data_IF_381155082078
#
_entry.id   IF_381155082078
#
_cell.length_a   1.000
_cell.length_b   1.000
_cell.length_c   1.000
_cell.angle_alpha   90.00
_cell.angle_beta   90.00
_cell.angle_gamma   90.00
#
_symmetry.space_group_name_H-M   'P 1'
#
loop_
_entity.id
_entity.type
_entity.pdbx_description
1 polymer ?
#
# COMPACT_ATOMS: atom_id res chain seq x y z
N UNK A 1 3.86 -4.07 -9.50
CA UNK A 1 3.62 -2.56 -10.16
C UNK A 1 3.91 -2.14 -8.99
N UNK A 2 4.48 -1.00 -9.37
CA UNK A 2 4.62 0.27 -8.24
C UNK A 2 3.62 1.17 -7.97
N UNK A 3 2.70 1.44 -8.26
CA UNK A 3 1.66 2.19 -8.37
C UNK A 3 0.05 1.69 -8.31
N UNK A 4 -0.54 1.56 -6.91
CA UNK A 4 -1.61 1.11 -6.31
C UNK A 4 -2.73 1.69 -7.38
N UNK A 5 -3.00 2.65 -7.95
CA UNK A 5 -3.88 3.73 -8.66
C UNK A 5 -4.00 2.25 -10.43
N UNK A 6 -2.72 2.36 -10.85
CA UNK A 6 -2.33 1.78 -12.19
C UNK A 6 -2.75 0.22 -11.82
N UNK A 7 -2.47 -0.48 -10.47
CA UNK A 7 -2.99 -2.04 -10.14
C UNK A 7 -4.82 -1.67 -10.87
N UNK A 8 -5.31 -0.89 -10.06
CA UNK A 8 -6.45 -0.86 -9.77
C UNK A 8 -7.25 -0.67 -11.37
N UNK A 9 -6.67 0.66 -11.67
CA UNK A 9 -7.48 1.06 -13.01
C UNK A 9 -6.84 0.38 -14.10
N UNK A 10 -6.10 0.07 -14.84
CA UNK A 10 -4.87 -0.91 -15.33
C UNK A 10 -5.03 -1.99 -15.81
N UNK A 11 -5.54 -2.81 -14.51
CA UNK A 11 -5.30 -4.14 -14.39
C UNK A 11 -6.57 -4.86 -13.55
N UNK A 12 -6.72 -4.60 -12.39
CA UNK A 12 -7.58 -5.23 -11.63
C UNK A 12 -9.17 -4.81 -12.45
N UNK A 13 -9.41 -3.73 -12.57
CA UNK A 13 -11.26 -3.10 -12.54
C UNK A 13 -11.26 -3.80 -14.11
N UNK A 14 -10.81 -4.18 -15.18
CA UNK A 14 -11.03 -4.26 -16.53
C UNK A 14 -11.36 -5.82 -16.35
N UNK A 15 -10.54 -6.85 -16.08
CA UNK A 15 -11.42 -7.84 -15.69
C UNK A 15 -12.52 -8.34 -14.76
N UNK A 16 -12.51 -7.46 -13.36
CA UNK A 16 -13.48 -7.68 -12.37
C UNK A 16 -15.00 -7.11 -13.67
N UNK A 17 -14.55 -5.88 -14.74
CA UNK A 17 -15.90 -5.23 -15.38
C UNK A 17 -16.23 -6.84 -16.39
N UNK A 18 -15.73 -6.92 -16.79
CA UNK A 18 -15.38 -8.17 -17.66
C UNK A 18 -16.15 -9.36 -17.38
N UNK A 19 -15.66 -10.42 -15.87
CA UNK A 19 -16.02 -11.14 -15.69
C UNK A 19 -17.44 -10.83 -14.93
N UNK A 20 -17.80 -9.57 -14.38
CA UNK A 20 -19.24 -9.17 -13.44
C UNK A 20 -20.00 -9.17 -14.96
N UNK A 21 -20.03 -8.17 -15.70
CA UNK A 21 -20.95 -8.54 -16.97
C UNK A 21 -20.74 -9.63 -17.82
N UNK A 22 -20.16 -10.90 -17.72
CA UNK A 22 -20.62 -11.82 -17.94
C UNK A 22 -21.45 -13.05 -16.95
N UNK A 23 -21.49 -12.37 -15.69
CA UNK A 23 -22.56 -12.90 -14.91
C UNK A 23 -23.42 -12.09 -14.92
N UNK A 24 -23.60 -11.59 -15.77
CA UNK A 24 -25.01 -10.26 -15.69
C UNK A 24 -25.03 -9.40 -14.47
N UNK A 25 -23.71 -8.96 -13.85
CA UNK A 25 -23.68 -7.80 -13.11
C UNK A 25 -23.21 -6.83 -13.32
N UNK A 26 -24.33 -5.97 -13.53
CA UNK A 26 -24.17 -4.40 -14.11
C UNK A 26 -24.03 -3.02 -13.29
N UNK A 27 -23.17 -2.25 -13.41
CA UNK A 27 -22.78 -1.37 -12.71
C UNK A 27 -23.88 -0.41 -13.00
N UNK A 28 -24.44 0.23 -11.62
CA UNK A 28 -25.42 1.49 -11.11
C UNK A 28 -26.42 0.62 -11.42
N UNK A 29 -26.74 -0.78 -11.06
CA UNK A 29 -28.30 -1.55 -11.15
C UNK A 29 -27.65 -2.61 -10.19
N UNK A 30 -29.53 -2.64 -9.49
CA UNK A 30 -29.47 -4.06 -8.34
C UNK A 30 -28.88 -5.22 -9.13
N UNK A 31 -28.72 -5.80 -10.05
CA UNK A 31 -27.79 -6.76 -10.15
C UNK A 31 -26.02 -6.67 -9.85
N UNK A 32 -25.31 -5.49 -9.66
CA UNK A 32 -24.35 -5.60 -9.08
C UNK A 32 -23.27 -6.25 -8.18
N UNK A 33 -25.11 -6.83 -7.25
CA UNK A 33 -24.40 -7.86 -5.73
C UNK A 33 -24.19 -9.22 -6.40
N UNK A 34 -24.93 -9.56 -7.79
CA UNK A 34 -24.38 -10.93 -8.41
C UNK A 34 -22.83 -11.31 -8.32
N UNK A 35 -21.80 -10.21 -8.07
CA UNK A 35 -20.64 -10.50 -8.39
C UNK A 35 -19.59 -9.48 -8.34
N UNK A 36 -20.21 -8.09 -9.04
CA UNK A 36 -19.22 -7.24 -9.39
C UNK A 36 -18.69 -6.55 -7.97
N UNK A 37 -19.95 -6.33 -6.74
CA UNK A 37 -20.05 -5.87 -6.15
C UNK A 37 -18.50 -6.13 -4.65
N UNK A 38 -18.43 -7.44 -4.90
CA UNK A 38 -17.62 -8.76 -3.74
C UNK A 38 -16.49 -8.42 -4.75
N UNK A 39 -16.52 -8.38 -5.60
CA UNK A 39 -15.01 -8.49 -6.81
C UNK A 39 -13.96 -7.68 -6.25
N UNK A 40 -15.00 -6.29 -6.81
CA UNK A 40 -14.43 -4.77 -6.14
C UNK A 40 -14.14 -4.49 -4.80
N UNK A 41 -15.26 -4.84 -4.12
CA UNK A 41 -14.65 -4.67 -2.49
C UNK A 41 -13.51 -5.63 -2.31
N UNK A 42 -13.37 -7.45 -2.47
CA UNK A 42 -12.64 -7.91 -2.30
C UNK A 42 -11.37 -7.47 -2.44
N UNK A 43 -11.08 -6.66 -3.88
CA UNK A 43 -9.84 -6.21 -4.28
C UNK A 43 -9.50 -4.80 -3.51
N UNK A 44 -10.69 -4.34 -3.58
CA UNK A 44 -10.24 -2.71 -2.53
C UNK A 44 -9.97 -2.71 -1.56
N UNK A 45 -10.05 -3.86 -0.52
CA UNK A 45 -9.93 -4.46 0.68
C UNK A 45 -8.79 -4.69 0.96
N UNK A 46 -8.49 -5.86 -0.22
CA UNK A 46 -6.88 -6.80 0.17
C UNK A 46 -5.65 -5.92 -0.38
N UNK A 47 -6.16 -5.11 -1.24
CA UNK A 47 -5.01 -4.31 -1.48
C UNK A 47 -4.12 -3.16 -1.05
N UNK A 48 -4.70 -3.41 0.14
CA UNK A 48 -3.87 -2.44 1.34
C UNK A 48 -2.77 -3.44 1.44
N UNK A 49 -3.21 -4.65 1.76
CA UNK A 49 -1.87 -5.71 2.35
C UNK A 49 -0.72 -6.16 1.36
N UNK A 50 -1.48 -6.20 0.03
CA UNK A 50 -0.33 -5.97 -0.97
C UNK A 50 0.49 -5.01 -1.07
N UNK A 51 0.08 -4.07 -0.81
CA UNK A 51 0.88 -2.53 -1.02
C UNK A 51 1.90 -2.63 0.70
N UNK A 52 1.11 -3.29 1.68
CA UNK A 52 2.04 -3.11 3.11
C UNK A 52 3.12 -4.25 3.18
N UNK A 53 2.63 -5.62 1.75
CA UNK A 53 4.15 -6.43 1.60
C UNK A 53 5.25 -6.10 1.21
N UNK A 54 5.25 -5.31 -0.01
CA UNK A 54 6.35 -5.09 -0.48
C UNK A 54 6.69 -3.27 -0.65
N UNK A 55 7.77 -3.11 -0.41
CA UNK A 55 7.89 -1.75 0.05
C UNK A 55 7.97 -0.97 -1.84
N UNK A 56 8.37 -1.36 -2.80
CA UNK A 56 8.04 -0.74 -3.95
C UNK A 56 6.50 -1.29 -4.40
N UNK A 57 5.58 -1.48 -3.59
CA UNK A 57 4.27 -1.85 -4.06
C UNK A 57 3.32 -0.48 -4.14
N UNK A 58 4.02 1.03 -3.57
CA UNK A 58 3.42 1.99 -3.61
C UNK A 58 4.26 2.99 -3.19
N UNK A 59 3.88 4.76 -3.90
CA UNK A 59 4.87 5.88 -4.05
C UNK A 59 4.60 6.05 -2.61
N UNK A 60 3.93 5.97 -1.40
CA UNK A 60 4.41 6.63 -0.06
C UNK A 60 4.76 5.76 0.96
N UNK A 61 5.75 4.49 0.63
CA UNK A 61 6.36 3.59 0.74
C UNK A 61 7.49 4.65 1.23
N UNK A 62 8.03 4.65 -0.08
CA UNK A 62 9.25 5.20 -0.21
C UNK A 62 9.47 6.27 0.56
N UNK A 63 8.47 7.38 0.30
CA UNK A 63 8.16 8.76 0.80
C UNK A 63 8.15 8.27 2.82
N UNK A 64 7.91 7.68 3.19
CA UNK A 64 7.72 7.68 5.04
C UNK A 64 9.53 6.89 4.88
N UNK A 65 10.20 6.25 4.07
CA UNK A 65 11.29 5.79 4.40
C UNK A 65 12.14 6.96 3.98
N UNK A 66 11.89 8.04 3.29
CA UNK A 66 12.91 9.39 3.22
C UNK A 66 12.82 10.14 4.28
N UNK A 67 11.21 10.32 4.64
CA UNK A 67 11.08 11.08 5.89
C UNK A 67 11.05 10.14 6.90
N UNK A 68 11.54 9.19 7.24
CA UNK A 68 12.10 9.00 8.67
C UNK A 68 13.63 8.94 8.53
N UNK A 69 14.42 9.03 7.56
CA UNK A 69 15.86 9.27 7.34
C UNK A 69 15.57 11.07 7.78
N UNK A 70 15.17 11.67 7.32
CA UNK A 70 15.21 13.32 7.93
C UNK A 70 14.85 13.31 9.43
N UNK A 71 14.28 12.38 9.92
CA UNK A 71 14.66 12.77 11.43
C UNK A 71 15.14 11.68 12.12
N UNK A 72 16.15 11.44 11.51
CA UNK A 72 17.66 10.02 11.89
C UNK A 72 17.26 9.05 12.07
N UNK A 73 16.60 8.71 11.56
CA UNK A 73 15.59 6.63 11.44
C UNK A 73 15.78 6.49 9.96
N UNK A 74 16.97 5.95 9.81
CA UNK A 74 17.69 5.36 8.88
C UNK A 74 17.56 3.65 9.15
N UNK A 75 16.46 2.60 7.73
CA UNK A 75 16.22 1.84 7.56
C UNK A 75 17.33 0.80 6.64
N UNK A 76 18.43 -0.15 7.81
CA UNK A 76 19.63 -1.06 6.63
C UNK A 76 18.58 -1.73 6.25
N UNK A 77 19.15 -1.83 4.85
CA UNK A 77 18.43 -2.76 3.98
C UNK A 77 16.79 -3.09 3.62
N UNK A 78 16.52 -1.40 3.20
CA UNK A 78 15.17 -0.97 3.23
C UNK A 78 14.37 -2.33 2.43
N UNK A 79 14.70 -2.93 1.45
CA UNK A 79 14.07 -3.42 1.01
C UNK A 79 13.65 -5.15 1.53
N UNK A 80 14.39 -5.73 1.87
CA UNK A 80 14.65 -6.94 2.63
C UNK A 80 13.70 -6.68 4.20
N UNK A 81 14.18 -5.34 5.20
CA UNK A 81 13.98 -5.12 6.59
C UNK A 81 12.34 -4.92 6.15
N UNK A 82 11.68 -4.15 5.35
CA UNK A 82 10.32 -4.03 5.21
C UNK A 82 10.08 -5.22 4.71
N UNK A 83 10.26 -6.16 4.23
CA UNK A 83 9.54 -7.56 3.77
C UNK A 83 9.28 -8.20 4.52
N UNK A 84 10.68 -8.45 5.24
CA UNK A 84 10.28 -9.47 6.60
C UNK A 84 9.37 -8.75 7.65
N UNK A 85 9.81 -7.53 7.68
CA UNK A 85 8.87 -7.00 9.08
C UNK A 85 7.34 -7.41 8.55
N UNK A 86 6.90 -7.08 7.35
CA UNK A 86 5.55 -6.82 6.89
C UNK A 86 5.33 -8.20 6.56
N UNK A 87 5.73 -9.14 6.68
CA UNK A 87 5.27 -10.88 5.68
C UNK A 87 4.35 -11.49 6.32
N UNK A 88 4.95 -11.43 7.61
CA UNK A 88 3.51 -12.78 8.40
C UNK A 88 2.24 -12.09 8.10
N UNK A 89 2.00 -10.56 9.18
CA UNK A 89 0.98 -9.61 9.14
C UNK A 89 -0.10 -10.05 7.81
N UNK A 90 0.87 -8.98 6.98
CA UNK A 90 0.43 -9.05 5.65
C UNK A 90 -0.17 -10.13 5.03
N UNK A 91 0.37 -11.06 4.60
CA UNK A 91 0.24 -12.06 4.19
C UNK A 91 -1.48 -12.96 4.88
N UNK A 92 -1.05 -12.84 6.19
CA UNK A 92 -2.18 -13.49 6.59
C UNK A 92 -3.42 -12.79 6.25
N UNK A 93 -3.07 -11.37 6.41
CA UNK A 93 -4.38 -10.18 5.93
C UNK A 93 -4.75 -10.25 4.74
N UNK A 94 -3.82 -10.64 3.76
CA UNK A 94 -4.35 -10.73 1.90
C UNK A 94 -4.84 -12.18 1.99
N UNK A 95 -4.88 -13.13 2.55
CA UNK A 95 -5.73 -13.97 2.61
C UNK A 95 -6.72 -14.62 3.52
N UNK A 96 -6.96 -13.62 5.15
CA UNK A 96 -7.96 -13.57 5.83
C UNK A 96 -9.00 -12.55 4.97
N UNK A 97 -8.29 -11.27 4.66
CA UNK A 97 -9.49 -10.70 3.80
C UNK A 97 -10.80 -10.88 2.35
N UNK A 98 -9.84 -11.69 1.51
CA UNK A 98 -10.92 -12.22 0.68
C UNK A 98 -12.23 -13.05 1.33
N UNK A 99 -11.78 -14.03 2.25
CA UNK A 99 -12.69 -15.35 2.88
C UNK A 99 -13.29 -14.29 3.90
N UNK A 100 -12.98 -13.33 4.49
CA UNK A 100 -13.58 -13.02 5.77
C UNK A 100 -15.17 -11.88 4.84
N UNK A 101 -14.06 -11.29 3.42
CA UNK A 101 -15.75 -10.64 2.86
C UNK A 101 -16.86 -11.36 2.12
N UNK A 102 -16.36 -12.38 1.60
CA UNK A 102 -17.05 -13.53 0.96
C UNK A 102 -18.10 -14.22 1.96
N UNK A 103 -17.89 -14.01 3.44
CA UNK A 103 -19.34 -14.22 4.78
C UNK A 103 -19.90 -13.24 4.79
N UNK A 104 -19.14 -11.62 5.30
CA UNK A 104 -19.96 -10.89 5.31
C UNK A 104 -20.65 -9.86 4.48
N UNK A 105 -20.40 -10.12 3.41
CA UNK A 105 -20.68 -9.57 2.20
C UNK A 105 -20.61 -10.53 0.49
N UNK A 106 -21.23 -11.55 0.84
CA UNK A 106 -21.21 -12.37 -0.54
C UNK A 106 -21.75 -12.56 -1.83
N UNK A 107 -21.14 -12.70 -2.68
CA UNK A 107 -21.94 -12.79 -3.97
C UNK A 107 -23.08 -13.44 -3.89
N UNK A 108 -23.75 -12.98 -4.59
CA UNK A 108 -25.28 -13.52 -5.09
C UNK A 108 -24.94 -15.12 -6.07
N UNK A 109 -23.74 -14.78 -6.76
CA UNK A 109 -23.54 -15.80 -7.84
C UNK A 109 -22.12 -16.52 -7.12
N UNK A 110 -22.11 -18.15 -6.94
CA UNK A 110 -21.00 -18.51 -6.24
C UNK A 110 -19.86 -19.42 -6.96
N UNK A 111 -20.87 -19.71 -8.16
CA UNK A 111 -20.19 -20.98 -9.08
C UNK A 111 -20.29 -19.89 -10.49
N UNK A 112 -19.24 -20.51 -11.19
CA UNK A 112 -18.92 -19.95 -12.43
C UNK A 112 -18.18 -20.89 -13.48
N UNK A 113 -19.37 -22.38 -13.75
CA UNK A 113 -18.64 -23.44 -14.23
C UNK A 113 -17.94 -23.03 -15.60
N UNK A 114 -18.74 -22.07 -16.23
CA UNK A 114 -18.23 -21.40 -17.65
C UNK A 114 -16.65 -20.86 -17.34
N UNK A 115 -16.45 -20.39 -16.35
CA UNK A 115 -14.96 -19.41 -15.94
C UNK A 115 -13.73 -19.90 -16.82
N UNK A 116 -13.25 -20.95 -16.23
CA UNK A 116 -12.38 -22.49 -16.65
C UNK A 116 -12.26 -22.09 -17.95
N UNK A 117 -13.14 -22.57 -19.11
CA UNK A 117 -13.13 -22.99 -19.91
C UNK A 117 -13.19 -21.22 -21.29
N UNK A 118 -13.69 -20.12 -20.72
CA UNK A 118 -13.77 -18.89 -21.25
C UNK A 118 -11.89 -18.28 -20.86
N UNK A 119 -11.36 -18.43 -19.95
CA UNK A 119 -9.73 -18.46 -19.33
C UNK A 119 -8.88 -19.31 -20.47
N UNK A 120 -9.11 -20.27 -20.09
CA UNK A 120 -8.87 -21.31 -21.51
C UNK A 120 -8.81 -20.48 -22.71
N UNK A 121 -9.74 -20.42 -23.34
CA UNK A 121 -10.12 -20.26 -24.86
C UNK A 121 -8.94 -18.73 -24.68
N UNK A 122 -9.22 -17.55 -24.23
CA UNK A 122 -8.72 -16.62 -23.88
C UNK A 122 -7.06 -16.27 -24.01
N UNK A 123 -6.86 -17.54 -23.01
CA UNK A 123 -5.18 -17.82 -23.08
C UNK A 123 -4.59 -18.33 -24.74
N UNK A 124 -5.78 -19.51 -25.04
CA UNK A 124 -5.11 -19.82 -26.43
C UNK A 124 -4.90 -18.70 -27.52
N UNK A 125 -6.16 -17.80 -27.55
CA UNK A 125 -6.04 -16.26 -28.09
C UNK A 125 -5.00 -15.52 -27.98
N UNK A 126 -4.39 -15.69 -26.63
CA UNK A 126 -3.50 -14.42 -26.20
C UNK A 126 -2.26 -15.08 -26.79
N UNK A 127 -1.57 -16.48 -27.27
CA UNK A 127 -0.91 -16.80 -27.94
C UNK A 127 0.32 -17.33 -27.01
N UNK A 128 2.11 -17.46 -27.84
CA UNK A 128 2.30 -17.78 -26.90
C UNK A 128 3.53 -16.13 -26.00
N UNK A 129 4.02 -16.61 -24.85
CA UNK A 129 4.60 -15.30 -24.28
C UNK A 129 5.65 -14.30 -25.48
N UNK A 130 5.15 -13.54 -25.95
CA UNK A 130 6.22 -12.57 -26.97
C UNK A 130 7.41 -12.46 -26.22
N UNK A 131 8.56 -11.92 -27.15
CA UNK A 131 9.91 -11.46 -26.87
C UNK A 131 10.02 -10.53 -25.68
N UNK A 132 8.89 -9.32 -25.83
CA UNK A 132 8.89 -8.13 -24.95
C UNK A 132 8.42 -8.74 -23.53
N UNK A 133 7.55 -9.52 -23.24
CA UNK A 133 7.42 -10.21 -22.36
C UNK A 133 8.13 -10.88 -21.38
N UNK A 134 8.94 -12.15 -22.63
CA UNK A 134 10.04 -12.38 -21.71
C UNK A 134 11.05 -11.76 -21.34
N UNK A 135 11.52 -10.24 -22.06
CA UNK A 135 12.45 -9.38 -21.50
C UNK A 135 11.70 -8.49 -20.16
N UNK A 136 10.78 -8.49 -19.81
CA UNK A 136 9.76 -7.48 -18.66
C UNK A 136 10.33 -8.64 -17.94
N UNK A 137 9.96 -10.43 -17.82
CA UNK A 137 10.25 -11.07 -17.12
C UNK A 137 11.46 -10.67 -16.12
N UNK A 138 12.48 -10.89 -17.18
CA UNK A 138 13.60 -11.31 -16.87
C UNK A 138 14.24 -9.69 -16.10
N UNK A 139 13.75 -8.44 -16.52
CA UNK A 139 13.94 -7.55 -16.33
C UNK A 139 13.49 -7.48 -14.82
N UNK A 140 12.34 -7.90 -14.12
CA UNK A 140 11.84 -7.37 -13.01
C UNK A 140 12.62 -8.84 -12.05
N UNK A 141 13.15 -10.22 -12.55
CA UNK A 141 13.70 -10.84 -11.77
C UNK A 141 15.20 -10.34 -11.43
N UNK A 142 15.83 -9.32 -12.43
CA UNK A 142 17.15 -8.73 -11.94
C UNK A 142 16.93 -7.91 -10.97
N UNK A 143 15.68 -7.12 -11.03
CA UNK A 143 15.47 -5.74 -10.44
C UNK A 143 15.19 -6.12 -8.61
N UNK A 144 14.49 -7.91 -8.67
CA UNK A 144 14.10 -8.29 -7.48
C UNK A 144 15.68 -8.74 -6.62
N UNK A 145 16.38 -9.10 -7.83
CA UNK A 145 17.61 -10.08 -7.22
C UNK A 145 18.75 -8.81 -6.57
N UNK A 146 19.09 -7.30 -7.61
CA UNK A 146 18.90 -6.21 -6.84
C UNK A 146 18.97 -5.35 -5.74
N UNK A 147 17.62 -5.75 -5.57
CA UNK A 147 16.91 -5.18 -4.40
C UNK A 147 17.33 -6.36 -3.20
N UNK A 148 17.63 -7.35 -3.29
CA UNK A 148 17.61 -8.53 -2.43
C UNK A 148 19.05 -8.11 -1.46
N UNK A 149 19.55 -8.58 -2.75
CA UNK A 149 21.53 -8.21 -2.57
C UNK A 149 22.45 -7.23 -3.02
N UNK A 150 21.33 -5.97 -3.02
CA UNK A 150 22.14 -5.08 -3.44
C UNK A 150 22.97 -3.61 -2.41
N UNK A 151 22.63 -4.30 -1.43
CA UNK A 151 23.56 -3.47 0.18
C UNK A 151 24.73 -4.34 0.10
N UNK A 152 25.21 -5.63 -0.42
CA UNK A 152 26.26 -6.11 -0.31
C UNK A 152 27.26 -6.31 -1.55
N UNK A 153 26.29 -5.31 -2.87
CA UNK A 153 27.65 -5.31 -4.32
C UNK A 153 27.65 -4.00 -3.88
N UNK A 154 26.81 -3.05 -3.04
CA UNK A 154 27.06 -1.38 -3.40
C UNK A 154 26.12 -0.83 -4.65
N UNK A 155 25.07 -1.76 -4.58
CA UNK A 155 24.08 -1.31 -5.37
C UNK A 155 23.08 -0.56 -4.79
N UNK A 156 22.18 0.18 -4.29
CA UNK A 156 21.08 0.86 -3.84
C UNK A 156 20.23 0.71 -4.60
N UNK A 157 18.64 1.03 -4.02
CA UNK A 157 17.63 0.69 -4.42
C UNK A 157 17.51 1.04 -6.24
N UNK A 158 17.66 2.57 -5.81
CA UNK A 158 17.04 3.23 -7.15
C UNK A 158 18.18 2.93 -8.51
N UNK A 159 19.61 3.04 -7.98
CA UNK A 159 20.47 2.23 -9.10
C UNK A 159 19.78 0.80 -9.59
N UNK A 160 19.48 -0.06 -9.04
CA UNK A 160 18.35 -1.24 -9.56
C UNK A 160 17.73 -0.54 -10.31
N UNK A 161 16.12 -0.23 -9.91
CA UNK A 161 15.77 0.16 -10.72
C UNK A 161 15.59 1.24 -12.03
N UNK A 162 16.78 2.38 -11.83
CA UNK A 162 17.25 2.65 -13.18
C UNK A 162 18.20 1.81 -14.10
N UNK A 163 18.36 0.28 -13.77
CA UNK A 163 19.34 -0.54 -14.53
C UNK A 163 17.80 -1.10 -15.17
N UNK A 164 16.73 -1.62 -14.32
CA UNK A 164 15.72 -2.14 -14.81
C UNK A 164 14.95 -1.19 -15.83
N UNK A 165 15.14 -0.45 -15.56
CA UNK A 165 14.40 0.55 -16.79
C UNK A 165 14.94 1.45 -18.02
N UNK A 166 16.71 1.12 -17.69
CA UNK A 166 17.56 1.02 -18.76
C UNK A 166 17.27 -0.10 -20.00
N UNK A 167 17.36 -1.05 -19.07
CA UNK A 167 17.29 -2.61 -19.86
C UNK A 167 16.07 -2.32 -20.82
N UNK A 168 14.95 -1.95 -20.35
CA UNK A 168 13.24 -1.86 -21.35
C UNK A 168 13.35 -0.91 -22.07
N UNK A 169 14.23 0.08 -21.77
CA UNK A 169 14.34 1.25 -23.14
C UNK A 169 15.66 0.27 -24.31
N UNK A 170 16.57 -0.19 -23.92
CA UNK A 170 17.58 -0.08 -24.58
C UNK A 170 16.78 -1.79 -25.66
N UNK A 171 16.11 -2.45 -24.85
CA UNK A 171 15.51 -3.81 -25.67
C UNK A 171 13.94 -3.40 -26.23
N UNK A 172 13.91 -1.94 -26.46
CA UNK A 172 12.41 -1.58 -26.83
C UNK A 172 11.16 -2.37 -26.59
N UNK A 173 11.00 -2.76 -25.10
CA UNK A 173 10.10 -2.77 -24.41
C UNK A 173 9.12 -1.80 -24.13
N UNK A 174 10.05 -0.91 -23.74
CA UNK A 174 10.00 0.52 -23.48
C UNK A 174 9.88 1.87 -24.69
N UNK A 175 9.47 2.68 -25.12
CA UNK A 175 9.49 3.38 -25.53
C UNK A 175 10.33 5.03 -24.71
N UNK A 176 10.69 5.91 -25.40
CA UNK A 176 10.89 7.30 -24.33
C UNK A 176 9.63 8.32 -24.51
N UNK A 177 8.43 8.07 -25.16
CA UNK A 177 7.23 8.71 -24.48
C UNK A 177 6.20 7.70 -23.83
N UNK A 178 6.22 6.56 -24.07
CA UNK A 178 5.53 5.60 -22.57
C UNK A 178 6.05 6.63 -21.22
N UNK A 179 7.26 6.71 -20.86
CA UNK A 179 8.04 7.52 -19.80
C UNK A 179 7.96 8.43 -19.47
N UNK A 180 7.63 9.46 -20.89
CA UNK A 180 7.02 10.96 -20.62
C UNK A 180 6.06 11.01 -20.51
N UNK A 181 4.72 9.85 -21.01
CA UNK A 181 3.09 10.13 -20.78
C UNK A 181 2.64 8.80 -19.59
N UNK A 182 4.00 8.82 -18.38
CA UNK A 182 3.38 8.08 -17.32
C UNK A 182 3.62 8.89 -16.57
N UNK A 183 2.24 9.56 -16.40
CA UNK A 183 1.96 11.45 -15.54
C UNK A 183 2.63 11.00 -14.30
N UNK A 184 1.92 9.69 -13.75
CA UNK A 184 1.90 9.31 -12.54
C UNK A 184 3.40 9.27 -11.33
N UNK A 185 3.97 8.90 -12.27
CA UNK A 185 5.94 9.10 -12.09
C UNK A 185 6.25 10.47 -11.71
N UNK A 186 5.96 11.50 -12.99
CA UNK A 186 6.23 13.13 -12.70
C UNK A 186 5.41 13.60 -11.78
N UNK A 187 4.16 13.07 -11.27
CA UNK A 187 3.47 14.18 -10.45
C UNK A 187 3.90 13.44 -8.43
N UNK A 188 4.67 12.46 -8.98
CA UNK A 188 4.84 11.62 -7.59
C UNK A 188 6.44 12.51 -7.20
N UNK A 189 7.11 12.22 -8.45
CA UNK A 189 8.81 12.72 -8.15
C UNK A 189 8.09 14.52 -7.66
N UNK A 190 7.65 15.45 -8.54
CA UNK A 190 7.28 16.71 -7.83
C UNK A 190 6.62 16.96 -6.41
N UNK A 191 5.51 16.42 -5.92
CA UNK A 191 5.05 16.32 -5.02
C UNK A 191 6.51 15.92 -4.00
N UNK A 192 6.92 14.76 -4.04
CA UNK A 192 8.04 14.15 -3.49
C UNK A 192 8.89 15.03 -3.32
N UNK A 193 9.86 15.79 -3.75
CA UNK A 193 10.72 16.66 -4.06
C UNK A 193 10.11 17.90 -2.47
N UNK A 194 8.99 18.65 -2.97
CA UNK A 194 8.74 19.26 -2.22
C UNK A 194 7.91 18.92 -0.58
N UNK A 195 7.61 17.83 -1.00
CA UNK A 195 7.32 17.60 0.80
C UNK A 195 8.16 17.44 1.76
N UNK A 196 9.44 16.42 1.36
CA UNK A 196 10.37 15.80 1.59
C UNK A 196 11.53 17.87 1.79
N UNK A 197 11.37 18.46 1.27
CA UNK A 197 12.31 19.60 1.20
C UNK A 197 11.74 20.70 2.44
N UNK A 198 10.33 20.16 2.53
CA UNK A 198 9.59 21.20 3.59
C UNK A 198 9.64 20.49 4.77
N UNK A 199 9.74 19.19 4.64
CA UNK A 199 9.89 18.24 5.85
C UNK A 199 11.06 18.93 6.50
N UNK A 200 12.35 18.82 5.76
CA UNK A 200 13.75 18.72 6.27
C UNK A 200 13.29 20.21 6.65
N UNK A 201 12.90 21.30 5.84
CA UNK A 201 13.36 22.56 6.54
C UNK A 201 12.44 22.55 8.06
N UNK A 202 10.79 22.13 8.16
CA UNK A 202 10.64 22.14 9.76
C UNK A 202 11.43 21.49 10.64
N UNK A 203 12.16 20.35 10.30
CA UNK A 203 12.94 19.53 11.55
C UNK A 203 14.01 20.62 11.68
N UNK A 204 14.84 21.46 10.34
CA UNK A 204 16.02 22.10 10.60
C UNK A 204 15.47 23.40 11.92
N UNK A 205 14.18 23.89 11.80
CA UNK A 205 13.45 25.41 12.40
C UNK A 205 13.11 24.75 13.64
N UNK A 206 12.96 23.57 13.87
CA UNK A 206 13.05 22.80 15.30
C UNK A 206 11.66 22.48 15.11
N UNK A 207 10.71 22.97 14.55
CA UNK A 207 8.72 22.69 14.37
C UNK A 207 9.05 21.48 14.98
N UNK A 208 9.39 20.23 14.44
CA UNK A 208 9.31 18.75 13.89
C UNK A 208 9.79 18.76 16.34
N UNK A 209 10.88 18.90 16.20
CA UNK A 209 10.86 18.84 18.12
C UNK A 209 9.88 19.42 18.74
N UNK A 210 9.39 21.11 18.27
CA UNK A 210 8.54 21.13 19.67
C UNK A 210 7.59 21.00 20.06
N UNK A 211 6.92 20.00 18.72
CA UNK A 211 5.60 19.44 18.67
C UNK A 211 6.15 17.95 19.44
N UNK A 212 6.54 17.48 18.77
CA UNK A 212 7.10 16.18 19.85
C UNK A 212 7.23 16.03 21.36
N UNK A 213 7.91 17.52 21.65
CA UNK A 213 7.60 17.88 23.69
C UNK A 213 6.78 18.32 23.88
N UNK A 214 5.78 18.77 22.97
CA UNK A 214 4.29 18.83 23.64
C UNK A 214 3.49 17.74 23.49
N UNK A 215 3.36 16.85 22.44
CA UNK A 215 2.81 15.31 23.08
C UNK A 215 3.64 14.60 23.86
N UNK A 216 4.66 14.46 24.16
CA UNK A 216 5.65 13.48 25.01
C UNK A 216 5.28 14.60 26.26
N UNK A 217 4.86 15.81 26.58
CA UNK A 217 4.24 15.61 27.85
C UNK A 217 3.34 15.52 28.24
N UNK A 218 2.05 15.40 27.30
CA UNK A 218 0.43 15.22 27.29
C UNK A 218 0.90 13.31 27.47
N UNK A 219 1.45 12.65 26.37
CA UNK A 219 1.78 11.13 27.07
C UNK A 219 2.06 10.86 28.63
N UNK A 220 3.56 11.43 28.61
CA UNK A 220 3.78 11.27 30.22
C UNK A 220 3.02 11.92 31.13
N UNK A 221 2.00 12.95 30.70
CA UNK A 221 0.56 13.14 32.04
C UNK A 221 -0.16 11.71 32.03
N UNK A 222 -0.49 10.82 31.30
CA UNK A 222 -1.32 10.01 31.24
C UNK A 222 -0.14 8.57 31.67
N UNK A 223 1.12 9.09 32.38
CA UNK A 223 1.92 7.63 32.61
C UNK A 223 1.31 6.63 31.56
N UNK A 224 1.38 6.06 30.57
CA UNK A 224 1.22 5.32 29.77
C UNK A 224 2.55 4.54 29.41
N UNK A 225 2.23 3.58 29.09
CA UNK A 225 3.37 2.11 28.98
C UNK A 225 3.95 2.68 27.41
N UNK A 226 5.29 2.56 27.05
CA UNK A 226 5.55 2.35 25.61
C UNK A 226 4.82 1.76 24.45
N UNK A 227 3.88 0.74 24.56
CA UNK A 227 3.07 -0.61 24.07
C UNK A 227 1.94 0.56 23.95
N UNK A 228 1.62 1.23 24.95
CA UNK A 228 0.04 1.57 25.24
C UNK A 228 -0.01 3.19 24.85
N UNK A 229 0.73 3.81 24.55
CA UNK A 229 1.49 4.83 23.18
C UNK A 229 1.51 4.26 21.97
N UNK A 230 2.01 3.60 21.75
CA UNK A 230 2.17 3.06 20.67
C UNK A 230 0.86 2.64 19.59
N UNK A 231 -0.24 2.08 20.58
CA UNK A 231 -1.59 1.57 20.56
C UNK A 231 -2.15 2.75 20.16
N UNK A 232 -2.48 3.75 20.77
CA UNK A 232 -2.72 5.22 20.61
C UNK A 232 -2.73 5.97 19.43
N UNK A 233 -1.38 6.14 19.27
CA UNK A 233 -0.65 7.29 18.57
C UNK A 233 -0.88 6.27 16.76
N UNK A 234 -0.86 4.96 17.02
CA UNK A 234 -1.40 4.12 15.57
C UNK A 234 -2.69 4.76 15.61
N UNK A 235 -3.31 4.54 16.51
CA UNK A 235 -5.12 4.35 16.53
C UNK A 235 -5.43 5.99 15.59
N UNK A 236 -4.75 6.89 16.39
CA UNK A 236 -5.07 8.52 16.50
C UNK A 236 -4.16 8.45 14.22
N UNK A 237 -3.52 8.03 14.14
CA UNK A 237 -2.91 8.05 12.90
C UNK A 237 -3.64 7.76 11.42
N UNK A 238 -4.39 6.36 12.15
CA UNK A 238 -5.30 5.68 11.66
C UNK A 238 -6.26 6.39 11.28
N UNK A 239 -6.78 6.42 12.14
CA UNK A 239 -8.51 7.58 11.68
C UNK A 239 -8.90 8.79 11.72
N UNK A 240 -7.45 9.60 12.06
CA UNK A 240 -7.56 11.09 11.13
C UNK A 240 -7.20 10.67 9.52
N UNK A 241 -7.05 9.85 8.70
CA UNK A 241 -6.96 9.74 7.31
C UNK A 241 -8.50 10.15 6.73
N UNK A 242 -9.67 9.41 7.59
CA UNK A 242 -11.00 10.24 7.35
C UNK A 242 -10.80 11.30 6.88
N UNK A 243 -10.42 12.03 7.37
CA UNK A 243 -10.14 13.35 6.92
C UNK A 243 -9.09 13.75 5.71
N UNK A 244 -8.84 12.89 5.21
CA UNK A 244 -7.93 13.04 4.35
C UNK A 244 -8.51 12.31 3.17
N UNK A 245 -7.88 12.68 1.34
CA UNK A 245 -8.38 12.29 0.48
C UNK A 245 -7.42 11.67 -0.48
N UNK A 246 -6.05 11.43 0.49
CA UNK A 246 -4.62 10.99 -0.42
C UNK A 246 -4.20 10.09 0.96
N UNK A 247 -3.52 9.00 0.23
CA UNK A 247 -2.31 8.56 1.41
C UNK A 247 -1.04 9.52 1.52
N UNK A 248 -0.76 9.70 0.07
CA UNK A 248 0.65 10.80 0.01
C UNK A 248 0.12 12.07 0.96
N UNK A 249 -0.84 12.25 0.60
CA UNK A 249 -0.87 13.69 1.39
C UNK A 249 -1.32 13.75 2.92
N UNK A 250 -1.82 12.51 3.51
CA UNK A 250 -1.64 12.19 4.91
C UNK A 250 0.01 11.61 5.55
N UNK A 251 0.45 10.94 4.64
CA UNK A 251 2.12 10.90 4.79
C UNK A 251 2.60 11.99 4.99
N UNK A 252 2.61 13.16 3.73
CA UNK A 252 3.47 14.31 3.80
C UNK A 252 2.96 15.01 5.27
N UNK A 253 1.99 15.73 5.50
CA UNK A 253 1.46 16.12 6.81
C UNK A 253 2.25 15.74 8.05
N UNK A 254 1.25 14.61 8.52
CA UNK A 254 1.77 13.87 9.96
C UNK A 254 2.67 12.86 9.62
N UNK A 255 3.34 12.34 9.00
CA UNK A 255 3.95 11.21 9.35
C UNK A 255 5.56 11.52 10.03
N UNK A 256 6.10 12.58 9.69
CA UNK A 256 6.78 12.67 10.68
C UNK A 256 6.82 13.58 11.80
N UNK A 257 5.54 13.60 12.07
CA UNK A 257 5.20 14.34 13.30
C UNK A 257 4.87 12.97 14.40
N UNK A 258 3.72 12.28 13.51
CA UNK A 258 3.72 10.82 14.40
C UNK A 258 5.24 10.29 14.88
N UNK A 259 5.94 10.09 13.86
CA UNK A 259 7.31 9.47 14.01
C UNK A 259 7.56 9.78 15.09
N UNK A 260 8.20 11.41 15.55
CA UNK A 260 8.82 12.02 16.38
C UNK A 260 7.79 11.87 17.69
N UNK A 261 6.62 11.63 17.49
CA UNK A 261 5.74 11.66 18.72
C UNK A 261 6.12 9.76 19.20
N UNK A 262 6.37 9.11 18.65
CA UNK A 262 6.30 7.68 18.87
C UNK A 262 7.81 7.99 19.38
N UNK A 263 9.22 8.09 18.76
CA UNK A 263 10.47 8.25 19.55
C UNK A 263 10.30 9.10 20.99
N UNK A 264 9.66 10.35 21.00
CA UNK A 264 9.48 10.79 22.25
C UNK A 264 8.95 10.04 23.47
N UNK A 265 7.84 8.68 23.18
CA UNK A 265 7.16 8.02 23.48
C UNK A 265 8.00 6.89 24.06
N UNK A 266 9.14 6.46 23.67
CA UNK A 266 10.19 5.51 23.98
C UNK A 266 10.34 4.54 23.09
N UNK A 267 9.73 4.48 22.48
CA UNK A 267 9.25 3.31 21.44
C UNK A 267 10.34 3.05 20.27
N UNK A 268 10.37 1.88 19.87
CA UNK A 268 11.60 1.82 19.09
C UNK A 268 11.62 2.04 17.93
N UNK A 269 13.01 2.82 17.17
CA UNK A 269 12.62 3.88 15.74
C UNK A 269 12.15 3.06 15.20
N UNK A 270 13.02 1.91 14.35
CA UNK A 270 12.46 1.07 13.31
C UNK A 270 11.01 0.75 13.31
N UNK A 271 10.99 -0.14 14.59
CA UNK A 271 9.64 -0.53 15.01
C UNK A 271 8.27 0.80 14.23
N UNK A 272 8.94 1.87 15.19
CA UNK A 272 7.85 2.82 14.92
C UNK A 272 7.61 3.50 13.63
N UNK A 273 9.07 3.82 12.55
CA UNK A 273 9.34 4.04 11.08
C UNK A 273 8.40 3.38 10.52
N UNK A 274 8.57 2.26 10.39
CA UNK A 274 7.68 0.54 9.73
C UNK A 274 6.36 0.79 9.95
N UNK A 275 5.72 0.35 11.28
CA UNK A 275 4.42 0.39 11.94
C UNK A 275 3.43 1.38 10.80
N UNK A 276 3.65 3.04 11.19
CA UNK A 276 3.45 3.70 11.11
C UNK A 276 3.11 3.87 9.11
N UNK A 277 4.51 3.38 8.84
CA UNK A 277 4.06 3.06 6.85
C UNK A 277 3.31 2.46 6.73
N UNK A 278 3.33 0.99 7.31
CA UNK A 278 2.22 0.15 6.85
C UNK A 278 0.72 0.54 7.27
N UNK A 279 0.57 1.50 8.18
CA UNK A 279 -0.50 1.93 8.47
C UNK A 279 -1.12 2.91 7.55
N UNK A 280 -0.53 3.40 6.81
CA UNK A 280 -0.31 4.58 5.77
C UNK A 280 -1.28 3.47 4.41
N UNK A 281 -0.58 1.86 4.08
CA UNK A 281 -1.24 1.37 2.83
C UNK A 281 -2.74 0.94 3.70
N UNK A 282 -2.82 0.24 4.57
CA UNK A 282 -4.02 -0.36 5.60
C UNK A 282 -5.53 0.85 5.53
N UNK A 283 -5.03 2.10 5.61
CA UNK A 283 -5.98 2.90 5.89
C UNK A 283 -6.72 3.52 4.53
N UNK A 284 -5.89 2.90 3.32
CA UNK A 284 -6.06 3.29 1.96
C UNK A 284 -7.51 2.59 1.00
N UNK A 285 -8.23 2.02 2.07
CA UNK A 285 -9.59 1.61 1.95
C UNK A 285 -10.50 1.85 2.93
N UNK A 286 -10.35 2.94 3.74
CA UNK A 286 -11.67 3.24 4.65
C UNK A 286 -12.77 4.00 3.98
N UNK A 287 -12.68 4.92 3.17
CA UNK A 287 -13.67 5.91 2.45
C UNK A 287 -13.25 4.84 0.40
N UNK A 288 -14.11 5.98 -0.05
CA UNK A 288 -14.37 5.90 -1.20
C UNK A 288 -12.74 6.75 -1.92
N UNK A 289 -12.57 8.01 -0.88
CA UNK A 289 -12.18 9.06 -1.35
C UNK A 289 -10.65 8.67 -0.66
N UNK A 290 -10.38 8.13 0.27
CA UNK A 290 -9.02 7.34 1.38
C UNK A 290 -7.65 7.34 -0.34
N UNK A 291 -7.96 6.69 -1.11
CA UNK A 291 -6.50 6.98 -2.18
C UNK A 291 -7.41 6.94 -3.40
N UNK A 292 -6.19 7.05 -4.32
CA UNK A 292 -6.60 6.76 -6.32
C UNK A 292 -7.00 5.20 -6.26
N UNK A 293 -7.05 4.46 -5.93
CA UNK A 293 -7.32 3.32 -5.77
C UNK A 293 -9.06 3.22 -5.47
N UNK A 294 -8.76 3.42 -4.24
CA UNK A 294 -10.79 3.46 -3.93
C UNK A 294 -11.00 4.38 -4.58
N UNK A 295 -11.13 5.89 -5.13
CA UNK A 295 -11.63 6.12 -6.23
C UNK A 295 -12.01 5.80 -7.18
N UNK A 296 -10.88 4.68 -7.89
CA UNK A 296 -11.25 4.23 -9.10
C UNK A 296 -12.69 2.97 -9.64
N UNK A 297 -12.05 2.48 -7.93
CA UNK A 297 -12.80 1.23 -7.76
C UNK A 297 -14.46 1.78 -7.59
N UNK A 298 -14.48 2.93 -6.42
CA UNK A 298 -15.96 3.45 -6.26
C UNK A 298 -16.69 3.86 -7.62
N UNK A 299 -15.88 4.59 -8.56
CA UNK A 299 -16.58 5.82 -9.98
C UNK A 299 -16.68 4.12 -10.69
N UNK A 300 -16.38 2.86 -10.51
CA UNK A 300 -16.53 1.41 -11.67
C UNK A 300 -18.33 1.64 -10.94
N UNK A 301 -18.78 1.86 -10.29
CA UNK A 301 -20.46 2.09 -10.42
C UNK A 301 -20.68 0.82 -9.71
N UNK A 302 -19.92 0.00 -9.56
CA UNK A 302 -20.06 -1.49 -8.62
C UNK A 302 -20.89 -1.70 -7.12
N UNK A 303 -20.52 -0.25 -6.26
CA UNK A 303 -20.90 -0.40 -4.76
C UNK A 303 -21.70 0.74 -4.26
N UNK A 304 -22.44 0.93 -3.69
CA UNK A 304 -22.64 2.11 -2.82
C UNK A 304 -22.22 2.82 -1.87
N UNK A 305 -22.57 3.61 -1.72
CA UNK A 305 -21.76 4.60 -0.80
C UNK A 305 -21.34 3.99 0.95
N UNK A 306 -22.44 3.57 1.45
CA UNK A 306 -22.82 3.23 2.92
C UNK A 306 -22.32 2.02 2.66
N UNK A 307 -22.03 0.89 1.86
CA UNK A 307 -21.07 -0.25 1.50
C UNK A 307 -19.65 -0.06 1.67
N UNK A 308 -19.34 0.51 0.97
CA UNK A 308 -17.80 1.55 1.19
C UNK A 308 -17.35 1.94 2.67
N UNK A 309 -18.29 2.25 3.53
CA UNK A 309 -17.85 2.88 5.03
C UNK A 309 -17.61 2.38 5.55
N UNK A 310 -19.23 1.06 5.76
CA UNK A 310 -19.38 0.24 6.47
C UNK A 310 -17.72 -1.39 6.17
N UNK A 311 -17.63 -1.32 4.76
CA UNK A 311 -16.96 -2.51 4.78
C UNK A 311 -15.10 -2.14 4.89
N UNK A 312 -14.73 -0.42 4.52
CA UNK A 312 -14.17 0.57 5.31
C UNK A 312 -13.61 0.16 6.63
N UNK A 313 -14.58 1.08 7.18
CA UNK A 313 -14.24 0.67 8.96
C UNK A 313 -14.21 -0.94 9.31
N UNK A 314 -14.97 -2.26 8.66
CA UNK A 314 -15.17 -3.71 9.25
C UNK A 314 -13.97 -4.12 9.32
N UNK A 315 -12.88 -3.86 7.79
CA UNK A 315 -11.65 -4.16 7.14
C UNK A 315 -10.51 -3.82 7.99
N UNK A 316 -11.00 -2.47 8.09
CA UNK A 316 -9.70 -1.77 9.08
C UNK A 316 -9.94 -2.24 10.49
N UNK A 317 -11.17 -2.75 11.18
CA UNK A 317 -10.89 -3.14 12.15
C UNK A 317 -10.20 -4.75 12.28
N UNK A 318 -10.91 -5.23 11.52
CA UNK A 318 -9.99 -6.85 11.26
C UNK A 318 -8.05 -6.51 11.18
N UNK A 319 -8.15 -5.84 10.60
CA UNK A 319 -6.79 -5.36 9.69
C UNK A 319 -5.77 -4.79 11.06
N UNK A 320 -6.49 -4.29 12.21
CA UNK A 320 -5.82 -3.68 13.04
C UNK A 320 -5.76 -4.96 14.01
N UNK A 321 -6.94 -5.76 14.06
CA UNK A 321 -6.86 -6.71 14.97
C UNK A 321 -5.62 -8.12 14.27
N UNK A 322 -5.07 -8.16 13.27
CA UNK A 322 -4.13 -9.44 12.40
C UNK A 322 -2.92 -8.41 12.79
N UNK A 323 -2.84 -7.59 12.42
CA UNK A 323 -1.31 -6.34 12.24
C UNK A 323 -1.00 -6.38 14.09
N UNK A 324 -2.50 -5.75 14.61
CA UNK A 324 -1.76 -5.63 16.31
C UNK A 324 -1.54 -7.01 16.84
N UNK A 325 -2.04 -8.57 16.29
CA UNK A 325 -2.02 -9.67 17.56
C UNK A 325 -0.44 -9.62 16.30
N UNK A 326 -0.73 -10.52 15.34
CA UNK A 326 0.07 -11.22 14.11
C UNK A 326 1.64 -10.42 14.76
N UNK A 327 1.44 -8.89 14.58
CA UNK A 327 2.31 -8.06 13.93
C UNK A 327 3.13 -7.93 15.48
N UNK A 328 2.34 -7.83 16.33
CA UNK A 328 3.23 -8.19 17.97
C UNK A 328 4.16 -9.22 17.90
N UNK A 329 3.66 -10.66 18.09
CA UNK A 329 4.23 -11.88 18.26
C UNK A 329 5.47 -11.78 16.87
N UNK A 330 5.24 -11.30 15.85
CA UNK A 330 6.05 -11.42 14.38
C UNK A 330 7.04 -10.08 14.76
N UNK A 331 6.84 -9.66 15.35
CA UNK A 331 8.07 -8.26 15.32
C UNK A 331 8.82 -8.45 16.52
N UNK A 332 8.06 -8.88 17.41
CA UNK A 332 8.92 -9.57 19.04
C UNK A 332 9.98 -11.14 18.46
N UNK A 333 9.73 -11.66 17.33
CA UNK A 333 10.38 -12.77 16.77
C UNK A 333 11.54 -12.65 16.20
N UNK A 334 11.44 -11.11 15.22
CA UNK A 334 12.26 -10.30 14.68
C UNK A 334 13.59 -9.39 15.38
N UNK A 335 12.75 -9.34 17.00
CA UNK A 335 13.88 -8.59 18.12
C UNK A 335 13.54 -7.09 17.60
N UNK A 336 12.49 -6.70 17.04
CA UNK A 336 12.44 -4.84 16.72
C UNK A 336 11.96 -4.57 18.05
N UNK A 337 11.54 -5.29 19.34
CA UNK A 337 11.73 -4.84 20.71
C UNK A 337 11.58 -6.62 21.61
#
# INVERSE_FOLDING_TARGET
MPSTTARAGGVFLPIVKSLSLSAGSKPNDPSARKLGSYLVQSQLQASGNSSALFLTAAAQNLLCLKLAEEIGVKIANPWISWFKVASLPAIISLLATPYLLYKIFPPEIKDTPEAPAIAAQKLKNMGPVTRNEWIMVATMILAVSLWIFGDTIGVSSVVAAMIGLSILLLLGVLNWEDCLNEKSAWDTLAWFAILVGMAGQLTNLGIVSWMSNCVAKVLQSFSLSWPAAFGVLQASYFFIHYLFASQTAHVGALYSAFLAMHLAAGIPAILSALALTYNSNLFGALTHYSSGQSAVYYGAGYVDLPDVFKLGFTTAAINAVIWGVVGTFWWKFLGLY
#
